data_IF_943855184942
#
_entry.id   IF_943855184942
#
_cell.length_a   1.000
_cell.length_b   1.000
_cell.length_c   1.000
_cell.angle_alpha   90.00
_cell.angle_beta   90.00
_cell.angle_gamma   90.00
#
_symmetry.space_group_name_H-M   'P 1'
#
loop_
_entity.id
_entity.type
_entity.pdbx_description
1 polymer ?
#
# COMPACT_ATOMS: atom_id res chain seq x y z
N UNK A 1 -20.27 -27.61 7.77
CA UNK A 1 -20.65 -27.00 6.79
C UNK A 1 -19.63 -26.51 5.73
N UNK A 2 -19.29 -26.90 4.39
CA UNK A 2 -18.36 -26.49 3.72
C UNK A 2 -18.72 -25.03 3.22
N UNK A 3 -18.90 -23.94 3.12
CA UNK A 3 -19.90 -22.80 2.34
C UNK A 3 -19.26 -23.25 1.11
N UNK A 4 -19.22 -22.99 -0.34
CA UNK A 4 -18.72 -22.88 -1.24
C UNK A 4 -18.87 -21.05 -1.72
N UNK A 5 -18.17 -19.93 -1.49
CA UNK A 5 -18.33 -18.94 -1.71
C UNK A 5 -17.75 -18.60 -2.76
N UNK A 6 -17.89 -18.42 -3.32
CA UNK A 6 -17.45 -17.62 -5.04
C UNK A 6 -16.35 -16.89 -5.08
N UNK A 7 -15.46 -17.19 -5.21
CA UNK A 7 -13.81 -16.41 -5.16
C UNK A 7 -14.05 -14.90 -5.26
N UNK A 8 -15.02 -14.01 -5.29
CA UNK A 8 -15.43 -12.56 -5.69
C UNK A 8 -13.92 -12.30 -4.83
N UNK A 9 -12.82 -11.32 -5.23
CA UNK A 9 -11.94 -10.28 -5.00
C UNK A 9 -12.40 -9.66 -3.94
N UNK A 10 -11.85 -9.84 -2.92
CA UNK A 10 -12.09 -9.01 -1.30
C UNK A 10 -11.88 -7.67 -1.95
N UNK A 11 -11.90 -6.82 -2.92
CA UNK A 11 -11.81 -5.87 -3.58
C UNK A 11 -12.13 -5.19 -4.63
N UNK A 12 -12.53 -4.16 -5.07
CA UNK A 12 -12.87 -3.36 -6.22
C UNK A 12 -11.64 -1.90 -6.42
N UNK A 13 -11.50 -2.06 -7.89
CA UNK A 13 -10.08 -1.32 -8.32
C UNK A 13 -10.71 -0.21 -9.23
N UNK A 14 -10.37 0.88 -8.03
CA UNK A 14 -10.88 2.38 -8.58
C UNK A 14 -10.02 3.24 -9.28
N UNK A 15 -10.51 4.10 -9.36
CA UNK A 15 -9.90 5.33 -10.24
C UNK A 15 -8.90 6.19 -8.94
N UNK A 16 -7.91 6.99 -9.31
CA UNK A 16 -7.46 7.81 -8.41
C UNK A 16 -8.46 9.14 -8.23
N UNK A 17 -8.81 9.24 -6.62
CA UNK A 17 -10.24 10.29 -6.59
C UNK A 17 -11.12 9.96 -6.19
N UNK A 18 -11.15 8.55 -6.40
CA UNK A 18 -12.53 7.48 -5.80
C UNK A 18 -12.96 8.31 -4.23
N UNK A 19 -14.32 8.37 -4.06
CA UNK A 19 -14.76 8.79 -3.05
C UNK A 19 -14.59 7.99 -1.73
N UNK A 20 -14.81 7.17 -2.10
CA UNK A 20 -14.64 5.79 -0.95
C UNK A 20 -13.00 5.76 -0.41
N UNK A 21 -12.30 5.77 -1.38
CA UNK A 21 -10.93 5.24 -1.05
C UNK A 21 -10.12 6.63 -0.37
N UNK A 22 -10.91 7.87 -0.80
CA UNK A 22 -10.48 9.22 -0.46
C UNK A 22 -10.86 9.27 1.22
N UNK A 23 -11.83 8.88 1.54
CA UNK A 23 -12.50 8.84 2.91
C UNK A 23 -11.52 7.83 3.77
N UNK A 24 -11.21 6.93 3.14
CA UNK A 24 -10.05 6.29 4.01
C UNK A 24 -8.63 6.81 4.12
N UNK A 25 -8.51 6.79 3.23
CA UNK A 25 -6.98 7.53 3.31
C UNK A 25 -6.89 9.02 3.96
N UNK A 26 -8.03 9.60 4.03
CA UNK A 26 -7.74 11.01 4.79
C UNK A 26 -7.62 10.18 6.58
N UNK A 27 -7.78 9.22 6.88
CA UNK A 27 -7.25 8.80 8.16
C UNK A 27 -6.23 8.39 8.25
N UNK A 28 -5.50 8.28 7.46
CA UNK A 28 -3.52 7.64 6.86
C UNK A 28 -3.40 8.98 7.47
N UNK A 29 -2.19 8.62 8.40
CA UNK A 29 -1.03 9.83 9.54
C UNK A 29 -0.11 10.61 7.98
N UNK A 30 -0.32 10.11 6.84
CA UNK A 30 0.82 10.65 5.87
C UNK A 30 0.09 11.47 5.17
N UNK A 31 -1.10 11.10 4.85
CA UNK A 31 -1.95 11.95 4.17
C UNK A 31 -2.11 13.48 3.98
N UNK A 32 -1.67 14.36 3.04
CA UNK A 32 -2.40 15.45 3.08
C UNK A 32 -3.28 15.85 2.34
N UNK A 33 -3.97 16.65 2.76
CA UNK A 33 -6.03 16.53 3.50
C UNK A 33 -6.42 17.99 2.02
N UNK A 34 -5.24 18.40 1.26
CA UNK A 34 -5.68 19.81 0.56
C UNK A 34 -6.09 19.21 -0.99
N UNK A 35 -5.73 18.01 -1.28
CA UNK A 35 -5.76 17.17 -2.85
C UNK A 35 -7.00 15.91 -2.20
N UNK A 36 -7.20 15.75 -3.64
CA UNK A 36 -8.06 14.67 -3.78
C UNK A 36 -7.50 13.23 -4.26
N UNK A 37 -5.88 13.52 -4.52
CA UNK A 37 -5.04 12.12 -4.74
C UNK A 37 -4.63 11.62 -3.99
N UNK A 38 -4.56 10.15 -4.13
CA UNK A 38 -3.61 9.47 -3.19
C UNK A 38 -2.66 9.26 -3.66
N UNK A 39 -1.69 9.24 -5.24
CA UNK A 39 -0.45 9.19 -5.85
C UNK A 39 -0.49 10.31 -6.58
N UNK A 40 1.12 10.71 -6.88
CA UNK A 40 1.35 11.17 -8.19
C UNK A 40 1.30 10.61 -9.02
N UNK A 41 1.54 11.76 -10.42
CA UNK A 41 1.08 11.41 -11.21
C UNK A 41 2.08 9.96 -11.90
N UNK A 42 1.45 9.31 -13.12
CA UNK A 42 2.31 8.32 -13.04
C UNK A 42 1.04 7.06 -13.35
N UNK A 43 1.38 5.78 -13.82
CA UNK A 43 0.82 4.81 -13.75
C UNK A 43 0.89 4.32 -12.13
N UNK A 44 -0.58 4.10 -11.67
CA UNK A 44 -1.25 3.80 -10.71
C UNK A 44 -2.51 2.37 -10.25
N UNK A 45 -2.48 1.70 -9.20
CA UNK A 45 -3.32 0.83 -9.17
C UNK A 45 -4.04 0.97 -7.58
N UNK A 46 -5.29 1.53 -7.84
CA UNK A 46 -5.70 1.62 -6.11
C UNK A 46 -6.85 0.25 -5.96
N UNK A 47 -6.81 -0.08 -5.43
CA UNK A 47 -7.30 -1.27 -4.51
C UNK A 47 -8.69 -0.95 -3.36
N UNK A 48 -9.66 -1.31 -3.21
CA UNK A 48 -10.51 -0.80 -1.95
C UNK A 48 -11.47 -1.71 -1.47
N UNK A 49 -11.48 -2.04 -0.47
CA UNK A 49 -12.90 -3.21 -0.03
C UNK A 49 -13.82 -2.38 0.10
N UNK A 50 -15.01 -3.63 -0.60
CA UNK A 50 -16.09 -2.80 -1.16
C UNK A 50 -16.71 -1.80 0.42
N UNK A 51 -16.69 -2.81 1.37
CA UNK A 51 -17.50 -1.95 2.34
C UNK A 51 -16.22 -0.60 3.36
N UNK A 52 -15.55 -0.37 2.38
CA UNK A 52 -14.48 0.85 2.64
C UNK A 52 -13.52 0.83 3.89
N UNK A 53 -13.51 -0.87 4.34
CA UNK A 53 -12.34 -1.44 5.36
C UNK A 53 -10.97 -0.77 5.08
N UNK A 54 -10.32 -1.06 4.00
CA UNK A 54 -9.26 -0.53 4.17
C UNK A 54 -8.87 -0.23 2.57
N UNK A 55 -8.06 0.73 2.42
CA UNK A 55 -7.20 1.19 0.92
C UNK A 55 -6.02 0.70 0.67
N UNK A 56 -5.47 0.20 -0.28
CA UNK A 56 -3.94 -0.23 -0.98
C UNK A 56 -3.82 0.79 -1.92
N UNK A 57 -2.75 2.03 -2.51
CA UNK A 57 -2.31 2.29 -3.36
C UNK A 57 -1.40 2.28 -4.03
N UNK A 58 -0.77 1.74 -4.91
CA UNK A 58 0.37 1.52 -5.87
C UNK A 58 0.76 2.53 -6.99
N UNK A 59 2.10 2.76 -7.14
CA UNK A 59 2.64 4.28 -8.26
C UNK A 59 3.72 3.23 -8.62
N UNK A 60 3.50 3.25 -9.75
CA UNK A 60 5.00 2.53 -10.70
C UNK A 60 5.85 3.89 -10.67
N UNK A 61 7.15 3.79 -10.35
CA UNK A 61 8.48 4.97 -9.85
C UNK A 61 9.44 4.85 -10.72
N UNK A 62 9.36 5.50 -11.69
CA UNK A 62 11.06 5.43 -12.58
C UNK A 62 12.14 6.42 -12.11
N UNK A 63 11.29 7.50 -11.82
CA UNK A 63 11.90 8.87 -11.85
C UNK A 63 11.99 9.48 -10.58
N UNK A 64 12.81 9.00 -9.28
CA UNK A 64 12.55 10.03 -7.99
C UNK A 64 13.83 10.63 -7.35
N UNK A 65 14.09 11.73 -6.68
CA UNK A 65 14.90 12.44 -6.48
C UNK A 65 15.64 11.64 -5.24
N UNK A 66 15.11 10.40 -4.36
CA UNK A 66 15.78 9.50 -3.22
C UNK A 66 15.97 8.36 -4.18
N UNK A 67 16.01 8.23 -5.84
CA UNK A 67 16.81 6.90 -6.27
C UNK A 67 15.80 6.10 -6.31
N UNK A 68 14.99 5.99 -5.85
CA UNK A 68 13.92 4.84 -5.39
C UNK A 68 13.36 4.50 -6.97
N UNK A 69 13.41 3.22 -7.06
CA UNK A 69 12.72 2.63 -8.57
C UNK A 69 11.45 1.61 -8.24
N UNK A 70 10.74 1.46 -9.05
CA UNK A 70 9.90 0.37 -8.90
C UNK A 70 8.21 0.44 -8.36
N UNK A 71 8.00 -0.19 -8.26
CA UNK A 71 6.73 -0.38 -7.27
C UNK A 71 6.05 0.18 -6.44
N UNK A 72 6.01 1.39 -5.99
CA UNK A 72 5.63 2.20 -4.82
C UNK A 72 4.40 1.78 -3.97
N UNK A 73 4.07 1.09 -2.41
CA UNK A 73 3.24 1.55 -1.89
C UNK A 73 3.02 2.64 -1.13
N UNK A 74 2.05 3.98 -2.39
CA UNK A 74 1.72 5.25 -2.02
C UNK A 74 1.39 5.22 -0.42
N UNK A 75 0.42 4.15 -0.20
CA UNK A 75 -0.38 4.64 1.22
C UNK A 75 -1.07 3.26 1.01
N UNK A 76 -1.21 2.52 2.15
CA UNK A 76 -2.00 1.68 2.57
C UNK A 76 -2.42 1.75 4.32
N UNK A 77 -3.84 1.27 4.43
CA UNK A 77 -4.25 1.50 5.38
C UNK A 77 -5.63 0.33 5.30
N UNK A 78 -5.71 -0.05 6.48
CA UNK A 78 -6.51 -1.23 6.99
C UNK A 78 -6.94 -1.10 8.32
N UNK A 79 -8.58 -1.04 7.99
CA UNK A 79 -9.22 -0.93 9.47
C UNK A 79 -10.34 -2.15 9.40
N UNK A 80 -10.09 -3.41 8.78
CA UNK A 80 -10.71 -4.36 8.77
C UNK A 80 -10.27 -5.04 9.89
N UNK A 81 -10.44 -6.49 10.14
CA UNK A 81 -10.27 -7.89 10.90
C UNK A 81 -8.98 -8.51 10.10
N UNK A 82 -9.17 -8.32 8.53
CA UNK A 82 -7.93 -9.48 7.52
C UNK A 82 -6.63 -8.99 8.32
N UNK A 83 -5.95 -9.49 8.11
CA UNK A 83 -4.48 -9.68 8.76
C UNK A 83 -3.72 -8.49 7.25
N UNK A 84 -3.05 -7.56 8.15
CA UNK A 84 -2.65 -6.25 7.18
C UNK A 84 -1.47 -6.99 6.26
N UNK A 85 -0.71 -8.34 6.51
CA UNK A 85 0.51 -8.93 5.43
C UNK A 85 -0.66 -10.12 4.77
N UNK A 86 -2.05 -10.37 4.78
CA UNK A 86 -2.49 -11.02 3.67
C UNK A 86 -2.87 -10.14 2.69
N UNK A 87 -3.03 -8.94 3.32
CA UNK A 87 -3.73 -7.88 2.27
C UNK A 87 -2.86 -7.43 1.31
N UNK A 88 -1.08 -7.56 2.02
CA UNK A 88 -0.02 -6.92 1.25
C UNK A 88 0.01 -8.00 0.18
N UNK A 89 0.38 -9.00 0.66
CA UNK A 89 0.56 -10.31 0.17
C UNK A 89 -0.28 -10.55 -2.07
N UNK A 90 -1.87 -10.20 -1.54
CA UNK A 90 -2.83 -9.81 -2.67
C UNK A 90 -2.47 -9.23 -2.93
N UNK A 91 -2.13 -7.28 -2.54
CA UNK A 91 -2.24 -6.50 -3.50
C UNK A 91 -1.05 -6.47 -3.77
N UNK A 92 0.37 -7.32 -3.93
CA UNK A 92 1.05 -7.35 -4.31
C UNK A 92 1.08 -8.46 -5.70
N UNK A 93 0.23 -9.13 -5.63
CA UNK A 93 0.43 -9.89 -6.70
C UNK A 93 -0.43 -8.94 -7.83
N UNK A 94 -1.66 -8.16 -7.55
CA UNK A 94 -2.71 -7.23 -8.56
C UNK A 94 -1.18 -6.79 -8.89
N UNK A 95 -0.61 -5.94 -8.28
CA UNK A 95 0.30 -5.05 -8.84
C UNK A 95 1.43 -5.39 -10.12
N UNK A 96 2.16 -6.63 -9.35
CA UNK A 96 3.05 -7.60 -10.39
C UNK A 96 2.14 -8.09 -11.75
N UNK A 97 0.68 -8.82 -11.52
CA UNK A 97 -0.11 -8.63 -13.18
C UNK A 97 0.02 -7.25 -13.79
N UNK A 98 -0.32 -6.35 -13.07
CA UNK A 98 -0.62 -4.79 -13.94
C UNK A 98 0.68 -4.09 -14.31
N UNK A 99 2.29 -4.01 -13.76
CA UNK A 99 2.88 -3.81 -14.09
C UNK A 99 4.10 -4.47 -14.12
N UNK A 100 3.95 -5.86 -14.12
CA UNK A 100 5.12 -6.99 -14.16
C UNK A 100 5.57 -6.30 -12.87
N UNK A 101 6.49 -7.92 -12.66
CA UNK A 101 7.10 -8.66 -11.36
C UNK A 101 8.32 -7.51 -11.34
N UNK A 102 8.24 -6.64 -10.28
CA UNK A 102 9.75 -5.69 -9.95
C UNK A 102 9.44 -5.44 -8.90
N UNK A 103 10.89 -4.81 -8.13
CA UNK A 103 11.24 -4.27 -7.02
C UNK A 103 10.28 -3.61 -6.52
N UNK A 104 9.64 -3.43 -5.34
CA UNK A 104 8.65 -2.95 -4.87
C UNK A 104 9.43 -2.24 -3.34
N UNK A 105 9.09 -0.67 -2.86
CA UNK A 105 9.14 -0.43 -1.97
C UNK A 105 8.06 0.50 -1.15
N UNK A 106 8.15 0.86 0.23
CA UNK A 106 7.60 1.52 1.08
C UNK A 106 8.54 2.48 1.80
N UNK A 107 7.58 3.74 2.62
CA UNK A 107 8.54 4.26 3.46
C UNK A 107 6.95 4.28 4.66
N UNK A 108 7.85 3.75 5.55
CA UNK A 108 7.21 3.80 6.84
C UNK A 108 7.50 5.01 7.86
N UNK A 109 6.63 5.91 8.43
CA UNK A 109 6.86 6.98 9.50
C UNK A 109 7.02 6.06 10.80
N UNK A 110 8.62 5.66 11.52
CA UNK A 110 8.03 4.95 12.65
C UNK A 110 7.87 5.88 14.22
N UNK A 111 8.02 7.22 14.17
CA UNK A 111 7.14 8.03 15.25
C UNK A 111 5.86 8.11 15.37
N UNK A 112 5.29 7.54 13.82
CA UNK A 112 3.71 7.39 13.68
C UNK A 112 2.57 6.32 14.07
N UNK A 113 3.33 5.32 14.22
CA UNK A 113 2.90 3.81 14.51
C UNK A 113 3.23 3.30 15.54
N UNK A 114 2.11 2.78 16.37
CA UNK A 114 2.20 2.41 17.82
C UNK A 114 3.14 1.10 18.21
N UNK A 115 3.38 0.16 17.07
CA UNK A 115 4.27 -1.01 16.83
C UNK A 115 5.42 -0.62 17.26
N UNK A 116 6.53 -1.19 18.34
CA UNK A 116 7.20 -1.35 18.38
C UNK A 116 8.64 -1.98 17.07
N UNK A 117 7.94 -2.97 16.32
CA UNK A 117 8.43 -2.86 15.10
C UNK A 117 7.95 -1.75 13.82
N UNK A 118 8.44 -0.72 13.69
CA UNK A 118 7.51 -0.44 12.65
C UNK A 118 7.42 -1.63 11.14
N UNK A 119 6.34 -1.28 10.57
CA UNK A 119 6.63 -1.95 9.33
C UNK A 119 6.05 -3.66 9.79
N UNK A 120 5.62 -4.25 10.46
CA UNK A 120 5.93 -5.67 11.03
C UNK A 120 4.98 -6.31 10.14
N UNK A 121 3.85 -5.67 9.69
CA UNK A 121 3.16 -6.39 8.16
C UNK A 121 3.75 -6.41 7.42
N UNK A 122 4.84 -5.33 6.80
CA UNK A 122 5.29 -5.77 5.74
C UNK A 122 6.49 -6.77 5.92
N UNK A 123 6.66 -7.01 6.95
CA UNK A 123 7.90 -8.00 6.97
C UNK A 123 7.49 -9.37 7.11
N UNK A 124 6.30 -9.66 7.79
CA UNK A 124 5.44 -10.46 7.55
C UNK A 124 4.74 -11.14 6.29
N UNK A 125 5.06 -9.97 5.42
CA UNK A 125 4.96 -10.72 4.06
C UNK A 125 6.10 -10.53 3.29
N UNK A 126 6.83 -10.47 3.81
CA UNK A 126 8.38 -11.10 3.28
C UNK A 126 9.27 -9.95 2.51
N UNK A 127 8.84 -8.95 3.43
CA UNK A 127 9.65 -7.40 3.06
C UNK A 127 11.09 -6.82 4.10
N UNK A 128 11.83 -6.47 3.55
CA UNK A 128 13.27 -6.10 4.36
C UNK A 128 13.39 -5.01 4.65
N UNK A 129 14.01 -4.51 5.81
CA UNK A 129 14.44 -3.28 6.02
C UNK A 129 15.40 -2.71 5.51
N UNK A 130 15.28 -1.56 4.30
CA UNK A 130 16.52 -1.35 3.42
C UNK A 130 17.05 0.33 4.19
N UNK A 131 17.16 0.20 5.36
CA UNK A 131 17.67 1.79 6.05
C UNK A 131 16.90 2.70 6.22
N UNK A 132 16.89 3.94 6.35
CA UNK A 132 16.20 5.45 6.42
C UNK A 132 16.33 6.43 5.42
N UNK A 133 15.53 6.96 5.24
CA UNK A 133 15.67 8.14 4.29
C UNK A 133 15.93 9.05 4.87
N UNK A 134 16.54 10.60 4.67
CA UNK A 134 17.13 11.51 5.46
C UNK A 134 15.92 12.22 6.33
N UNK A 135 14.55 12.21 6.10
CA UNK A 135 13.68 12.44 7.30
C UNK A 135 13.33 11.47 8.12
N UNK A 136 14.14 10.54 8.22
CA UNK A 136 14.05 9.38 9.09
C UNK A 136 12.98 8.25 9.22
N UNK A 137 12.63 8.49 7.60
CA UNK A 137 11.73 7.27 7.42
C UNK A 137 11.91 5.84 6.97
N UNK A 138 11.28 4.93 7.92
CA UNK A 138 12.05 3.64 7.07
C UNK A 138 11.67 3.08 6.09
N UNK A 139 12.83 2.19 5.53
CA UNK A 139 12.75 2.02 3.89
C UNK A 139 12.61 0.85 4.22
N UNK A 140 11.44 0.16 3.92
CA UNK A 140 11.19 -1.90 3.41
C UNK A 140 10.91 -1.88 1.64
N UNK A 141 11.89 -2.71 1.54
CA UNK A 141 11.33 -2.94 0.08
C UNK A 141 11.41 -4.74 0.04
N UNK A 142 10.73 -5.23 -0.92
CA UNK A 142 10.96 -6.40 -1.37
C UNK A 142 11.52 -6.57 -2.86
N UNK A 143 12.46 -7.41 -2.85
CA UNK A 143 13.29 -7.58 -4.69
C UNK A 143 12.17 -8.47 -5.37
N UNK A 144 12.71 -8.43 -6.28
CA UNK A 144 11.99 -9.49 -7.56
C UNK A 144 12.47 -11.24 -6.92
#
# INVERSE_FOLDING_TARGET
MTQLYLPIAPFVVVRDGDPLAISIANRHYSRKKDTNRLCASGKRLILVHPLGLWVFAWSLQKFRRDRQQGINCALFRNESEVLSSEIILMAEKEADEKFGRQRKFTYVNPAKVKSSNPGYCFQKAGWEKAGYSQKGLLLLIKNK
#
